data_IF_952319619802
#
_entry.id   IF_952319619802
#
_cell.length_a   1.000
_cell.length_b   1.000
_cell.length_c   1.000
_cell.angle_alpha   90.00
_cell.angle_beta   90.00
_cell.angle_gamma   90.00
#
_symmetry.space_group_name_H-M   'P 1'
#
loop_
_entity.id
_entity.type
_entity.pdbx_description
1 polymer ?
#
# COMPACT_ATOMS: atom_id res chain seq x y z
N UNK A 1 -2.39 -0.32 15.13
CA UNK A 1 -1.37 0.42 13.81
C UNK A 1 0.04 -0.43 13.45
N UNK A 2 -0.08 -1.03 12.30
CA UNK A 2 0.94 -2.37 12.42
C UNK A 2 1.75 -1.59 11.11
N UNK A 3 2.64 -0.50 11.49
CA UNK A 3 3.70 -0.31 10.29
C UNK A 3 4.65 -1.32 10.34
N UNK A 4 5.03 -2.20 9.34
CA UNK A 4 5.53 -3.09 8.67
C UNK A 4 6.69 -2.77 7.93
N UNK A 5 7.92 -3.00 7.77
CA UNK A 5 8.79 -2.87 6.48
C UNK A 5 8.43 -3.28 5.35
N UNK A 6 8.71 -2.87 3.94
CA UNK A 6 8.57 -3.68 2.67
C UNK A 6 8.48 -4.60 2.29
N UNK A 7 9.65 -5.48 2.98
CA UNK A 7 10.41 -6.60 3.24
C UNK A 7 9.14 -7.68 3.97
N UNK A 8 9.12 -7.09 5.25
CA UNK A 8 7.52 -8.01 5.47
C UNK A 8 6.28 -8.12 4.84
N UNK A 9 6.00 -6.82 4.88
CA UNK A 9 4.90 -6.50 3.57
C UNK A 9 4.24 -7.37 2.68
N UNK A 10 5.58 -7.33 1.62
CA UNK A 10 5.94 -8.05 0.74
C UNK A 10 5.88 -9.98 1.31
N UNK A 11 6.34 -10.01 1.81
CA UNK A 11 6.18 -11.77 2.70
C UNK A 11 4.65 -12.07 3.55
N UNK A 12 4.30 -11.50 3.60
CA UNK A 12 2.94 -12.04 4.21
C UNK A 12 1.77 -11.58 3.72
N UNK A 13 1.80 -10.45 2.84
CA UNK A 13 0.68 -10.10 1.53
C UNK A 13 1.30 -11.12 0.55
N UNK A 14 2.11 -11.80 0.00
CA UNK A 14 2.27 -11.69 -1.71
C UNK A 14 2.72 -10.60 -2.71
N UNK A 15 2.20 -9.53 -2.13
CA UNK A 15 2.51 -8.58 -3.08
C UNK A 15 4.24 -8.23 -3.46
N UNK A 16 4.20 -7.47 -4.40
CA UNK A 16 5.68 -6.95 -4.99
C UNK A 16 6.35 -5.63 -4.54
N UNK A 17 7.66 -5.65 -4.03
CA UNK A 17 8.05 -4.31 -3.73
C UNK A 17 7.67 -3.17 -5.02
N UNK A 18 7.68 -4.11 -6.09
CA UNK A 18 7.52 -3.09 -7.28
C UNK A 18 6.00 -2.47 -7.26
N UNK A 19 5.24 -3.40 -7.01
CA UNK A 19 3.78 -2.85 -7.30
C UNK A 19 3.36 -1.68 -6.19
N UNK A 20 4.05 -1.73 -5.08
CA UNK A 20 4.12 -1.26 -3.79
C UNK A 20 5.08 0.21 -4.32
N UNK A 21 6.01 0.32 -5.10
CA UNK A 21 6.36 1.09 -6.14
C UNK A 21 5.74 2.01 -6.76
N UNK A 22 5.25 1.14 -7.41
CA UNK A 22 4.62 2.06 -8.69
C UNK A 22 2.83 2.52 -8.36
N UNK A 23 2.28 1.77 -6.83
CA UNK A 23 1.07 2.33 -6.45
C UNK A 23 1.92 3.63 -5.85
N UNK A 24 2.58 3.76 -4.99
CA UNK A 24 3.20 5.23 -4.47
C UNK A 24 3.64 6.33 -5.69
N UNK A 25 4.66 5.38 -6.47
CA UNK A 25 4.63 6.50 -8.15
C UNK A 25 3.18 7.21 -8.49
N UNK A 26 2.24 6.20 -8.50
CA UNK A 26 1.06 6.58 -9.33
C UNK A 26 0.13 7.82 -8.41
N UNK A 27 0.65 8.33 -6.99
CA UNK A 27 -0.11 8.51 -5.96
C UNK A 27 -1.34 7.78 -5.41
N UNK A 28 -1.56 6.65 -5.86
CA UNK A 28 -2.66 5.78 -5.32
C UNK A 28 -2.39 5.07 -3.21
N UNK A 29 -1.23 5.37 -3.31
CA UNK A 29 -0.69 5.34 -1.59
C UNK A 29 0.35 6.81 -1.28
N UNK A 30 -0.39 7.07 -0.33
CA UNK A 30 0.41 8.78 0.02
C UNK A 30 1.15 8.39 1.27
N UNK A 31 2.13 9.55 1.26
CA UNK A 31 3.10 9.48 2.18
C UNK A 31 2.78 9.80 3.46
N UNK A 32 2.63 8.93 4.40
CA UNK A 32 2.40 9.38 5.58
C UNK A 32 0.38 9.12 6.00
N UNK A 33 -0.14 8.34 5.32
CA UNK A 33 -1.24 7.02 5.45
C UNK A 33 -0.83 5.72 5.03
N UNK A 34 -0.63 5.18 3.62
CA UNK A 34 -0.45 3.90 3.06
C UNK A 34 1.33 3.73 3.49
N UNK A 35 2.13 4.47 3.08
CA UNK A 35 3.35 4.14 3.16
C UNK A 35 3.99 5.74 3.64
N UNK A 36 5.42 5.13 4.37
CA UNK A 36 5.91 6.18 4.89
C UNK A 36 7.55 6.08 5.02
N UNK A 37 8.50 6.77 4.36
CA UNK A 37 9.80 6.41 4.50
C UNK A 37 10.06 6.88 5.98
N UNK A 38 11.12 6.07 6.57
CA UNK A 38 11.55 6.25 8.02
C UNK A 38 13.10 5.59 7.60
N UNK A 39 14.40 6.22 8.04
CA UNK A 39 15.34 6.24 8.18
C UNK A 39 15.79 5.66 6.53
N UNK A 40 15.27 6.00 5.57
CA UNK A 40 15.50 5.29 4.13
C UNK A 40 14.97 4.47 3.98
N UNK A 41 14.27 3.49 4.65
CA UNK A 41 13.24 2.29 4.60
C UNK A 41 11.85 2.48 4.33
N UNK A 42 11.79 2.25 3.40
CA UNK A 42 9.50 2.07 3.06
C UNK A 42 9.31 1.53 4.09
N UNK A 43 8.72 1.73 4.76
CA UNK A 43 7.35 1.68 6.07
C UNK A 43 6.00 1.50 5.42
N UNK A 44 5.01 -0.08 5.18
CA UNK A 44 4.10 0.01 4.88
C UNK A 44 2.76 0.35 5.90
N UNK A 45 1.39 0.97 6.65
CA UNK A 45 0.77 0.55 6.97
C UNK A 45 -0.26 -0.31 6.60
N UNK A 46 0.04 -1.31 7.09
CA UNK A 46 -1.16 -2.85 6.75
C UNK A 46 -2.31 -2.51 6.81
N UNK A 47 -3.11 -1.58 7.30
CA UNK A 47 -4.11 -1.03 7.95
C UNK A 47 -5.10 -0.53 7.04
N UNK A 48 -4.17 0.03 6.36
CA UNK A 48 -4.17 1.59 5.41
C UNK A 48 -4.24 0.91 3.99
N UNK A 49 -3.27 -0.19 4.10
CA UNK A 49 -2.93 -0.88 2.65
C UNK A 49 -4.02 -2.02 2.56
N UNK A 50 -4.53 -2.54 4.00
CA UNK A 50 -6.00 -3.59 3.57
C UNK A 50 -7.01 -3.07 3.40
N UNK A 51 -7.62 -1.53 3.79
CA UNK A 51 -8.62 -0.23 3.21
C UNK A 51 -8.76 -0.41 2.39
N UNK A 52 -7.04 -0.13 1.70
CA UNK A 52 -7.33 -0.04 0.59
C UNK A 52 -7.12 -0.58 -0.88
N UNK A 53 -7.33 -2.07 -0.49
CA UNK A 53 -7.31 -3.15 -1.12
C UNK A 53 -8.92 -3.54 -0.98
N UNK A 54 -9.60 -3.39 0.32
CA UNK A 54 -10.97 -3.43 -0.09
C UNK A 54 -12.17 -2.78 -0.90
N UNK A 55 -11.54 -1.16 -0.32
CA UNK A 55 -11.42 0.32 -1.74
C UNK A 55 -11.35 -0.44 -3.06
N UNK A 56 -10.09 -1.49 -3.48
CA UNK A 56 -9.79 -1.02 -4.93
C UNK A 56 -10.55 -1.99 -5.58
N UNK A 57 -11.56 -1.59 -6.31
CA UNK A 57 -12.19 -2.58 -7.31
C UNK A 57 -13.49 -2.53 -7.34
N UNK A 58 -14.08 -1.32 -6.30
CA UNK A 58 -15.70 -0.96 -5.42
C UNK A 58 -15.65 0.46 -6.69
N UNK A 59 -14.52 1.03 -7.16
CA UNK A 59 -14.45 1.61 -7.93
C UNK A 59 -15.37 1.13 -9.37
N UNK A 60 -15.64 0.54 -9.76
CA UNK A 60 -16.63 -0.02 -11.26
C UNK A 60 -17.46 -0.62 -10.96
N UNK A 61 -18.50 0.20 -10.21
CA UNK A 61 -20.20 -0.59 -10.91
C UNK A 61 -20.74 0.79 -11.18
N UNK A 62 -20.46 1.82 -11.17
CA UNK A 62 -20.71 3.04 -11.59
C UNK A 62 -20.89 3.73 -13.11
N UNK A 63 -20.65 2.93 -14.32
CA UNK A 63 -20.65 3.08 -15.50
C UNK A 63 -21.48 2.20 -16.33
N UNK A 64 -22.64 2.20 -16.14
CA UNK A 64 -23.81 1.23 -17.61
C UNK A 64 -25.11 1.55 -17.10
#
# INVERSE_FOLDING_TARGET
MTWVKLTKYVDITGDTADAVRSRRKMGKWLDGTQCKIVDGFLWVNLAEAEKWVEQWGTKQALAA
#
